data_IF_443548702078
#
_entry.id   IF_443548702078
#
_cell.length_a   1.000
_cell.length_b   1.000
_cell.length_c   1.000
_cell.angle_alpha   90.00
_cell.angle_beta   90.00
_cell.angle_gamma   90.00
#
_symmetry.space_group_name_H-M   'P 1'
#
loop_
_entity.id
_entity.type
_entity.pdbx_description
1 polymer ?
#
# COMPACT_ATOMS: atom_id res chain seq x y z
N UNK A 1 27.81 28.97 -42.64
CA UNK A 1 28.31 27.79 -41.77
C UNK A 1 27.83 28.29 -40.81
N UNK A 2 27.37 27.78 -39.81
CA UNK A 2 26.86 27.44 -38.47
C UNK A 2 27.33 26.23 -37.43
N UNK A 3 28.39 26.28 -36.91
CA UNK A 3 28.77 25.50 -36.15
C UNK A 3 28.06 25.55 -34.86
N UNK A 4 27.51 24.78 -34.15
CA UNK A 4 26.71 24.38 -33.29
C UNK A 4 27.85 23.78 -32.19
N UNK A 5 28.24 24.31 -31.67
CA UNK A 5 29.17 23.46 -30.14
C UNK A 5 28.00 22.59 -28.83
N UNK A 6 27.86 21.98 -29.04
CA UNK A 6 26.60 20.83 -28.38
C UNK A 6 27.52 20.85 -27.18
N UNK A 7 26.62 21.80 -25.69
CA UNK A 7 27.75 21.65 -24.42
C UNK A 7 27.89 20.08 -23.79
N UNK A 8 28.12 19.16 -23.96
CA UNK A 8 27.93 17.84 -23.41
C UNK A 8 27.79 17.65 -22.27
N UNK A 9 28.39 19.21 -21.22
CA UNK A 9 28.33 19.09 -20.01
C UNK A 9 26.83 19.38 -19.03
N UNK A 10 26.00 20.29 -20.41
CA UNK A 10 24.14 20.10 -19.71
C UNK A 10 23.76 19.02 -19.71
N UNK A 11 24.28 18.61 -20.39
CA UNK A 11 23.00 16.82 -20.28
C UNK A 11 23.28 16.03 -19.25
N UNK A 12 24.74 15.90 -18.45
CA UNK A 12 24.91 15.12 -17.39
C UNK A 12 24.05 15.74 -16.04
N UNK A 13 23.83 16.78 -16.08
CA UNK A 13 23.36 17.71 -14.74
C UNK A 13 22.00 17.60 -14.96
N UNK A 14 21.17 17.15 -15.81
CA UNK A 14 19.62 16.72 -15.95
C UNK A 14 19.69 15.39 -15.42
N UNK A 15 20.62 14.28 -15.52
CA UNK A 15 20.10 13.12 -15.19
C UNK A 15 19.70 12.86 -13.34
N UNK A 16 20.65 13.42 -12.98
CA UNK A 16 21.27 13.40 -11.66
C UNK A 16 19.86 13.97 -10.54
N UNK A 17 18.75 14.36 -11.00
CA UNK A 17 17.61 14.77 -10.55
C UNK A 17 16.85 13.84 -9.94
N UNK A 18 16.45 12.39 -10.94
CA UNK A 18 15.99 11.44 -9.97
C UNK A 18 16.09 10.23 -9.01
N UNK A 19 16.19 11.59 -7.81
CA UNK A 19 16.36 10.39 -6.37
C UNK A 19 15.42 9.96 -6.46
N UNK A 20 14.62 8.89 -6.85
CA UNK A 20 13.54 8.16 -6.47
C UNK A 20 14.08 7.74 -5.45
N UNK A 21 13.64 8.43 -3.75
CA UNK A 21 13.92 7.76 -2.86
C UNK A 21 12.90 6.61 -2.72
N UNK A 22 13.32 5.14 -2.63
CA UNK A 22 12.59 4.07 -2.62
C UNK A 22 12.07 4.36 -1.02
N UNK A 23 10.79 3.64 -1.13
CA UNK A 23 10.28 3.98 -0.11
C UNK A 23 9.76 2.75 0.73
N UNK A 24 10.45 2.78 2.06
CA UNK A 24 11.02 2.23 3.29
C UNK A 24 9.83 1.35 3.35
N UNK A 25 10.00 -0.25 3.10
CA UNK A 25 8.64 -1.20 3.41
C UNK A 25 8.43 -1.14 4.71
N UNK A 26 7.13 -0.70 5.13
CA UNK A 26 6.85 -0.84 6.72
C UNK A 26 6.15 -2.27 7.03
N UNK A 27 6.02 -3.37 5.83
CA UNK A 27 4.53 -3.83 6.13
C UNK A 27 5.76 -4.79 7.72
N UNK A 28 4.91 -5.55 8.48
CA UNK A 28 5.52 -6.56 9.66
C UNK A 28 5.18 -8.05 8.88
N UNK A 29 5.84 -8.23 8.06
CA UNK A 29 5.73 -9.29 7.01
C UNK A 29 6.03 -10.86 7.83
N UNK A 30 6.68 -10.67 8.89
CA UNK A 30 6.93 -11.77 10.27
C UNK A 30 5.69 -11.79 10.75
N UNK A 31 4.21 -11.11 10.60
CA UNK A 31 3.10 -11.39 11.63
C UNK A 31 2.51 -11.98 10.59
N UNK A 32 1.78 -13.65 11.03
CA UNK A 32 1.00 -14.20 10.27
C UNK A 32 0.05 -13.56 9.99
N UNK A 33 -0.63 -12.92 10.31
CA UNK A 33 -1.81 -11.93 10.19
C UNK A 33 -1.66 -10.93 9.27
N UNK A 34 -0.25 -10.32 9.24
CA UNK A 34 0.07 -9.71 7.90
C UNK A 34 0.28 -10.25 5.99
N UNK A 35 0.13 -11.92 6.39
CA UNK A 35 0.15 -12.66 5.37
C UNK A 35 -1.18 -12.78 4.93
N UNK A 36 -2.12 -12.94 5.43
CA UNK A 36 -3.38 -12.62 5.14
C UNK A 36 -3.91 -11.30 4.54
N UNK A 37 -3.29 -9.91 4.91
CA UNK A 37 -3.52 -8.68 4.16
C UNK A 37 -2.96 -9.03 3.09
N UNK A 38 -2.04 -9.32 2.67
CA UNK A 38 -0.59 -8.98 1.85
C UNK A 38 -2.30 -9.94 0.40
N UNK A 39 -2.21 -11.36 0.78
CA UNK A 39 -2.75 -12.06 -0.37
C UNK A 39 -3.97 -11.70 -0.72
N UNK A 40 -4.84 -10.40 0.21
CA UNK A 40 -5.46 -9.64 -0.01
C UNK A 40 -5.97 -8.88 -0.79
N UNK A 41 -4.71 -8.20 -0.85
CA UNK A 41 -4.34 -6.83 -1.81
C UNK A 41 -5.23 -6.75 -2.87
N UNK A 42 -5.95 -7.40 -3.68
CA UNK A 42 -7.05 -7.26 -4.49
C UNK A 42 -8.35 -7.16 -3.93
N UNK A 43 -8.78 -7.65 -3.43
CA UNK A 43 -9.97 -7.69 -2.55
C UNK A 43 -9.79 -6.82 -2.03
N UNK A 44 -8.54 -5.96 -1.38
CA UNK A 44 -8.75 -4.81 -0.49
C UNK A 44 -8.69 -3.28 -1.13
N UNK A 45 -8.31 -3.52 -2.32
CA UNK A 45 -8.31 -2.66 -3.12
C UNK A 45 -9.62 -2.69 -4.17
N UNK A 46 -10.10 -3.64 -4.22
CA UNK A 46 -11.72 -3.45 -5.03
C UNK A 46 -12.13 -2.72 -4.00
N UNK A 47 -12.30 -2.85 -2.99
CA UNK A 47 -13.38 -2.44 -2.26
C UNK A 47 -13.18 -1.14 -1.89
N UNK A 48 -11.64 -0.75 -1.70
CA UNK A 48 -11.12 0.83 -1.54
C UNK A 48 -10.94 2.02 -2.34
N UNK A 49 -10.77 1.38 -3.62
CA UNK A 49 -10.50 2.27 -4.81
C UNK A 49 -11.95 1.88 -5.93
N UNK A 50 -12.10 0.55 -5.88
CA UNK A 50 -12.98 0.54 -7.18
C UNK A 50 -14.53 0.66 -6.12
N UNK A 51 -14.49 0.97 -5.07
CA UNK A 51 -15.69 0.72 -4.06
C UNK A 51 -17.00 1.34 -4.38
N UNK A 52 -17.66 0.14 -4.58
CA UNK A 52 -19.39 0.52 -4.27
C UNK A 52 -19.58 1.27 -2.96
N UNK A 53 -20.03 2.69 -2.88
CA UNK A 53 -20.01 2.89 -1.84
C UNK A 53 -21.41 2.43 -1.04
N UNK A 54 -21.48 2.63 0.26
CA UNK A 54 -20.20 3.14 0.80
C UNK A 54 -19.30 2.43 1.44
N UNK A 55 -18.18 2.04 2.02
CA UNK A 55 -16.61 1.68 2.28
C UNK A 55 -17.23 1.40 3.58
N UNK A 56 -17.43 0.10 4.12
CA UNK A 56 -17.77 -0.32 5.41
C UNK A 56 -17.51 -1.40 5.90
N UNK A 57 -16.93 -1.19 7.41
CA UNK A 57 -15.67 -2.33 8.26
C UNK A 57 -16.06 -4.00 7.52
N UNK A 58 -17.56 -4.52 7.37
CA UNK A 58 -17.85 -5.79 6.84
C UNK A 58 -17.61 -5.88 5.93
N UNK A 59 -17.41 -4.92 4.80
CA UNK A 59 -17.29 -5.09 3.39
C UNK A 59 -15.52 -5.41 3.22
N UNK A 60 -14.62 -4.87 3.82
CA UNK A 60 -13.00 -4.78 4.28
C UNK A 60 -13.53 -6.03 4.88
N UNK A 61 -13.33 -6.40 5.71
CA UNK A 61 -13.36 -7.54 6.81
C UNK A 61 -13.41 -9.12 5.85
N UNK A 62 -14.43 -8.63 5.48
CA UNK A 62 -14.47 -10.10 4.38
C UNK A 62 -13.34 -10.30 3.44
N UNK A 63 -12.65 -9.61 3.29
CA UNK A 63 -11.33 -9.53 1.99
C UNK A 63 -10.55 -10.90 3.29
N UNK A 64 -10.64 -10.57 4.74
CA UNK A 64 -9.60 -11.35 5.24
C UNK A 64 -10.32 -11.88 6.29
N UNK A 65 -11.55 -12.22 6.31
CA UNK A 65 -12.31 -13.21 7.37
C UNK A 65 -12.87 -14.51 6.70
N UNK A 66 -12.26 -15.10 5.53
CA UNK A 66 -12.36 -16.09 5.23
C UNK A 66 -12.08 -17.39 5.37
N UNK A 67 -12.69 -19.05 5.34
CA UNK A 67 -11.95 -20.26 5.58
C UNK A 67 -10.64 -19.89 4.29
N UNK A 68 -9.86 -20.63 5.03
CA UNK A 68 -8.44 -20.71 4.47
C UNK A 68 -7.45 -19.10 4.98
N UNK A 69 -7.78 -18.56 5.76
CA UNK A 69 -6.67 -17.46 6.38
C UNK A 69 -6.22 -18.10 7.27
N UNK A 70 -4.80 -17.95 7.13
CA UNK A 70 -3.69 -18.15 8.23
C UNK A 70 -3.86 -17.98 9.81
N UNK A 71 -4.29 -16.63 9.49
CA UNK A 71 -4.43 -15.96 10.99
C UNK A 71 -6.30 -16.13 11.90
N UNK A 72 -6.51 -16.55 12.67
CA UNK A 72 -7.63 -16.59 13.57
C UNK A 72 -7.47 -15.22 14.09
N UNK A 73 -7.16 -14.32 14.13
CA UNK A 73 -7.32 -12.53 14.47
C UNK A 73 -8.51 -12.15 13.66
N UNK A 74 -9.50 -11.39 14.51
CA UNK A 74 -10.45 -10.41 13.78
C UNK A 74 -9.73 -9.45 12.33
N UNK A 75 -10.80 -9.43 11.56
CA UNK A 75 -10.22 -8.55 10.11
C UNK A 75 -9.69 -7.00 10.23
N UNK A 76 -10.49 -6.92 11.88
CA UNK A 76 -10.05 -5.23 12.68
C UNK A 76 -8.88 -5.23 12.84
N UNK A 77 -8.25 -6.45 14.17
CA UNK A 77 -7.35 -6.44 14.59
C UNK A 77 -5.91 -6.81 13.44
N UNK A 78 -6.24 -7.83 12.95
CA UNK A 78 -5.65 -8.29 11.41
C UNK A 78 -4.46 -6.72 10.49
N UNK A 79 -6.09 -5.54 10.44
CA UNK A 79 -5.34 -4.12 9.23
C UNK A 79 -4.91 -3.63 10.46
N UNK A 80 -5.48 -3.58 11.80
CA UNK A 80 -4.44 -2.47 12.90
C UNK A 80 -2.82 -2.87 12.79
N UNK A 81 -2.71 -4.66 12.79
CA UNK A 81 -1.09 -5.00 13.09
C UNK A 81 -0.42 -4.73 11.90
N UNK A 82 -1.41 -4.87 10.56
CA UNK A 82 -0.31 -4.89 9.21
C UNK A 82 -0.14 -3.22 8.68
N UNK A 83 -0.59 -2.13 9.34
CA UNK A 83 -0.03 -1.14 8.28
C UNK A 83 1.17 -1.21 7.80
N UNK A 84 0.97 -0.42 6.48
CA UNK A 84 2.13 -0.26 5.54
C UNK A 84 2.79 -1.22 4.84
N UNK A 85 1.41 -2.22 5.05
CA UNK A 85 1.19 -3.54 3.70
C UNK A 85 0.84 -3.22 2.18
N UNK A 86 0.20 -2.01 2.23
CA UNK A 86 -0.30 -1.36 1.39
C UNK A 86 0.29 -0.09 0.36
N UNK A 87 -0.24 0.48 -0.65
CA UNK A 87 0.02 2.03 -0.45
C UNK A 87 -0.56 2.78 0.40
N UNK A 88 -0.16 4.23 0.37
CA UNK A 88 -0.19 4.94 1.64
C UNK A 88 -1.91 5.10 1.54
N UNK A 89 -2.63 5.39 0.27
CA UNK A 89 -3.75 5.74 0.30
C UNK A 89 -4.81 5.13 0.56
N UNK A 90 -4.65 3.33 0.48
CA UNK A 90 -5.08 2.63 0.82
C UNK A 90 -5.00 1.80 2.56
N UNK A 91 -3.83 2.36 3.06
CA UNK A 91 -3.41 2.28 4.03
C UNK A 91 -4.18 3.18 5.58
N UNK A 92 -4.47 4.53 4.73
CA UNK A 92 -5.40 5.68 5.24
C UNK A 92 -6.62 5.39 5.19
N UNK A 93 -7.20 4.52 4.37
CA UNK A 93 -8.29 4.20 4.07
C UNK A 93 -8.80 3.27 5.28
N UNK A 94 -8.05 1.79 5.30
CA UNK A 94 -7.45 1.11 6.54
C UNK A 94 -8.07 1.75 7.76
N UNK A 95 -6.80 2.61 8.14
CA UNK A 95 -7.03 3.42 9.40
C UNK A 95 -7.98 3.67 9.20
N UNK A 96 -8.50 4.69 9.36
CA UNK A 96 -10.15 5.55 9.24
C UNK A 96 -11.35 4.45 9.30
N UNK A 97 -11.37 3.58 8.55
CA UNK A 97 -12.13 2.92 8.74
C UNK A 97 -12.38 2.16 9.93
N UNK A 98 -11.12 1.67 10.41
CA UNK A 98 -10.59 0.43 11.70
C UNK A 98 -10.18 1.37 13.06
N UNK A 99 -10.39 2.88 12.88
CA UNK A 99 -9.74 3.65 14.16
C UNK A 99 -8.59 2.97 14.31
N UNK A 100 -7.15 2.23 13.88
CA UNK A 100 -6.48 1.84 13.63
C UNK A 100 -5.43 3.22 14.74
N UNK A 101 -4.94 2.73 15.79
CA UNK A 101 -3.46 3.60 16.01
C UNK A 101 -2.72 3.30 15.20
N UNK A 102 -1.43 4.63 14.95
CA UNK A 102 -0.35 4.23 14.83
C UNK A 102 0.79 3.92 15.50
#
# INVERSE_FOLDING_TARGET
MYTTKLNLGLLFALVAIVNAQAAVDKCPKDEIACLDIINSSQCIANVIIDGRPPLTKANLAMCVEHEGTASSLPGAEKFCRCTGCHTAQINEAIIKTFNCTQ
#
